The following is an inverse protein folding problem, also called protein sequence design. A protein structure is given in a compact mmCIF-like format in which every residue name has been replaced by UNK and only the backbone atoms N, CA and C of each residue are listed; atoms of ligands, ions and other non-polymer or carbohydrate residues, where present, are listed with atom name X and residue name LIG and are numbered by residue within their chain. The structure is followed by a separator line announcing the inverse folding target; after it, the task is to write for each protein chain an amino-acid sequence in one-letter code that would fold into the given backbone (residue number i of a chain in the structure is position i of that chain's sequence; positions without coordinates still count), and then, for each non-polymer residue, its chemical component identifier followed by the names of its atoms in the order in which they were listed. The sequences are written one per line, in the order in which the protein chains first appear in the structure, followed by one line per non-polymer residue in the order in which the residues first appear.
data_IF_263638700126
#
_entry.id   IF_263638700126
#
_cell.length_a   1.000
_cell.length_b   1.000
_cell.length_c   1.000
_cell.angle_alpha   90.00
_cell.angle_beta   90.00
_cell.angle_gamma   90.00
#
_symmetry.space_group_name_H-M   'P 1'
#
loop_
_entity.id
_entity.type
_entity.pdbx_description
1 polymer ?
#
# COMPACT_ATOMS: atom_id res chain seq x y z
N UNK A 1 -16.35 16.02 -0.70
CA UNK A 1 -15.77 14.89 0.67
C UNK A 1 -14.84 14.41 -0.35
N UNK A 2 -13.11 14.47 -0.24
CA UNK A 2 -12.23 13.54 -1.22
C UNK A 2 -11.76 12.70 -0.13
N UNK A 3 -11.98 11.70 -1.00
CA UNK A 3 -11.23 10.39 0.20
C UNK A 3 -12.00 8.96 -0.59
N UNK A 4 -11.68 8.25 -0.10
CA UNK A 4 -12.12 6.33 -0.70
C UNK A 4 -13.39 6.02 0.63
N UNK A 5 -13.05 6.53 2.19
CA UNK A 5 -13.70 5.94 2.86
C UNK A 5 -14.52 6.85 3.50
N UNK A 6 -15.94 6.72 3.80
CA UNK A 6 -16.95 7.68 4.34
C UNK A 6 -17.00 7.96 6.03
N UNK A 7 -16.39 6.71 6.31
CA UNK A 7 -16.46 6.07 8.09
C UNK A 7 -15.16 5.63 8.35
N UNK A 8 -14.26 6.81 8.72
CA UNK A 8 -12.81 6.57 9.38
C UNK A 8 -12.98 7.09 10.61
N UNK A 9 -11.43 7.15 11.77
CA UNK A 9 -11.36 7.27 12.74
C UNK A 9 -10.80 9.28 12.43
N UNK A 10 -11.40 9.93 13.56
CA UNK A 10 -11.87 11.75 13.07
C UNK A 10 -10.78 12.06 14.07
N UNK A 11 -10.53 13.63 13.93
CA UNK A 11 -9.47 14.00 14.69
C UNK A 11 -10.52 14.50 15.54
N UNK A 12 -11.20 13.97 16.67
CA UNK A 12 -12.06 14.68 17.43
C UNK A 12 -12.07 15.36 18.70
N UNK A 13 -10.65 15.55 19.34
CA UNK A 13 -10.31 15.98 20.59
C UNK A 13 -10.35 15.14 21.68
N UNK A 14 -10.69 13.67 21.71
CA UNK A 14 -10.57 12.65 22.46
C UNK A 14 -9.73 11.51 22.19
N UNK A 15 -10.29 10.76 21.31
CA UNK A 15 -9.19 9.38 21.02
C UNK A 15 -7.60 10.15 20.55
N UNK A 16 -8.29 11.21 19.84
CA UNK A 16 -6.60 12.28 19.33
C UNK A 16 -6.81 13.32 19.65
N UNK A 17 -6.25 13.41 21.10
CA UNK A 17 -6.84 15.02 21.47
C UNK A 17 -5.64 16.26 20.69
N UNK A 18 -4.63 15.79 20.05
CA UNK A 18 -3.68 16.73 19.58
C UNK A 18 -3.54 16.69 18.12
N UNK A 19 -2.68 17.00 17.20
CA UNK A 19 -2.28 16.52 15.89
C UNK A 19 -1.26 15.20 15.94
N UNK A 20 -1.10 14.04 14.95
CA UNK A 20 -1.02 12.94 15.16
C UNK A 20 0.86 13.45 15.12
N UNK A 21 1.19 14.61 14.31
CA UNK A 21 2.53 14.51 14.66
C UNK A 21 3.17 14.86 16.08
N UNK A 22 2.37 15.30 16.61
CA UNK A 22 2.38 15.76 18.44
C UNK A 22 2.65 14.82 18.99
N UNK A 23 1.41 14.20 18.84
CA UNK A 23 1.27 12.65 19.47
C UNK A 23 2.43 11.57 19.34
N UNK A 24 2.92 11.57 18.12
CA UNK A 24 3.97 10.93 17.76
C UNK A 24 5.44 11.08 18.35
N UNK A 25 5.93 12.82 18.63
CA UNK A 25 6.87 12.62 19.85
C UNK A 25 6.27 12.84 21.12
N UNK A 26 5.43 12.71 21.57
CA UNK A 26 4.93 12.57 22.95
C UNK A 26 4.85 11.04 23.11
N UNK A 27 4.89 10.16 22.68
CA UNK A 27 4.43 8.15 22.30
C UNK A 27 5.76 7.58 22.82
N UNK A 28 5.76 6.86 23.74
CA UNK A 28 6.42 5.86 24.51
C UNK A 28 7.22 4.99 22.52
N UNK A 29 8.51 5.30 22.68
CA UNK A 29 9.31 4.85 21.70
C UNK A 29 9.58 3.37 21.91
N UNK A 30 9.11 2.56 20.57
CA UNK A 30 8.81 1.29 20.18
C UNK A 30 9.76 1.04 19.14
N UNK A 31 10.55 0.02 18.66
CA UNK A 31 10.45 -0.95 17.50
C UNK A 31 9.20 -1.21 16.63
N UNK A 32 9.52 -0.63 15.06
CA UNK A 32 8.36 -0.93 14.89
C UNK A 32 8.56 -1.30 13.54
N UNK A 33 8.16 -2.61 12.81
CA UNK A 33 7.71 -2.98 11.59
C UNK A 33 7.00 -2.83 10.90
N UNK A 34 7.09 -2.40 9.74
CA UNK A 34 6.03 -2.15 8.78
C UNK A 34 6.37 -2.20 7.37
N UNK A 35 5.47 -2.28 6.33
CA UNK A 35 6.52 -2.07 4.73
C UNK A 35 4.69 -2.86 3.49
N UNK A 36 5.24 -2.91 2.56
CA UNK A 36 4.10 -2.61 1.28
C UNK A 36 4.36 -3.91 0.71
N UNK A 37 3.47 -3.89 -0.04
CA UNK A 37 3.74 -5.48 -1.14
C UNK A 37 4.24 -5.06 -2.37
N UNK A 38 4.34 -5.64 -3.52
CA UNK A 38 5.27 -5.12 -4.59
C UNK A 38 4.43 -4.25 -5.30
N UNK A 39 3.01 -4.01 -5.69
CA UNK A 39 1.84 -3.67 -6.25
C UNK A 39 0.73 -3.60 -5.52
N UNK A 40 0.82 -2.80 -4.12
CA UNK A 40 -0.44 -2.23 -3.47
C UNK A 40 -1.91 -2.03 -4.36
N UNK A 41 -1.49 -1.33 -5.02
CA UNK A 41 -2.78 -0.96 -5.96
C UNK A 41 -3.45 -2.30 -6.81
N UNK A 42 -3.06 -2.99 -7.12
CA UNK A 42 -3.40 -4.34 -8.11
C UNK A 42 -4.38 -4.69 -7.99
N UNK A 43 -4.75 -5.35 -6.91
CA UNK A 43 -6.35 -5.74 -6.80
C UNK A 43 -7.51 -4.15 -7.02
N UNK A 44 -7.14 -3.21 -6.01
CA UNK A 44 -8.05 -2.15 -5.69
C UNK A 44 -8.26 -1.36 -7.50
N UNK A 45 -7.39 -1.42 -8.32
CA UNK A 45 -7.57 -0.77 -9.69
C UNK A 45 -8.25 -1.43 -10.36
N UNK A 46 -7.97 -2.94 -10.53
CA UNK A 46 -9.14 -3.73 -11.41
C UNK A 46 -10.50 -4.49 -10.73
N UNK A 47 -10.95 -3.88 -9.48
CA UNK A 47 -11.89 -4.50 -9.00
C UNK A 47 -12.84 -2.68 -9.15
N UNK A 48 -12.37 -1.92 -9.28
CA UNK A 48 -12.95 -1.10 -9.18
C UNK A 48 -13.35 -0.27 -11.09
N UNK A 49 -14.76 -0.76 -12.05
CA UNK A 49 -14.69 -0.25 -12.91
C UNK A 49 -14.43 1.26 -13.46
N UNK A 50 -14.79 2.11 -11.96
CA UNK A 50 -15.10 3.55 -12.92
C UNK A 50 -13.67 4.05 -12.97
N UNK A 51 -12.51 3.36 -13.03
CA UNK A 51 -11.45 3.25 -13.56
C UNK A 51 -10.65 3.26 -14.65
N UNK A 52 -12.05 2.63 -15.65
CA UNK A 52 -11.49 2.23 -17.05
C UNK A 52 -12.53 3.31 -17.52
N UNK A 53 -11.81 3.73 -18.90
CA UNK A 53 -10.63 3.27 -19.47
C UNK A 53 -9.62 4.04 -18.52
N UNK A 54 -8.23 3.67 -18.93
CA UNK A 54 -7.33 4.06 -17.66
C UNK A 54 -6.67 5.43 -17.57
N UNK A 55 -6.56 6.50 -18.60
CA UNK A 55 -6.58 7.57 -18.87
C UNK A 55 -7.20 8.28 -17.84
N UNK A 56 -8.72 8.00 -17.94
CA UNK A 56 -9.68 8.66 -17.22
C UNK A 56 -9.68 7.98 -16.06
N UNK A 57 -9.25 7.00 -15.51
CA UNK A 57 -8.78 6.30 -14.45
C UNK A 57 -7.99 7.03 -13.72
N UNK A 58 -6.93 7.44 -13.76
CA UNK A 58 -6.13 8.08 -13.20
C UNK A 58 -6.11 9.62 -13.10
N UNK A 59 -6.75 10.01 -14.24
CA UNK A 59 -7.56 11.82 -13.57
C UNK A 59 -8.91 11.06 -13.07
N UNK A 60 -9.76 10.53 -12.56
CA UNK A 60 -10.46 10.23 -11.64
C UNK A 60 -10.14 10.29 -10.33
N UNK A 61 -9.08 9.44 -10.24
CA UNK A 61 -8.12 9.40 -8.67
C UNK A 61 -7.42 10.37 -8.61
N UNK A 62 -6.93 10.80 -8.98
CA UNK A 62 -6.51 12.61 -8.97
C UNK A 62 -7.68 13.51 -8.59
N UNK A 63 -8.92 13.94 -9.41
CA UNK A 63 -9.78 14.24 -8.58
C UNK A 63 -10.44 14.00 -7.27
N UNK A 64 -10.71 12.74 -6.91
CA UNK A 64 -11.41 11.73 -6.08
C UNK A 64 -10.19 12.75 -4.85
N UNK A 65 -9.17 12.30 -5.11
CA UNK A 65 -7.63 12.17 -4.13
C UNK A 65 -7.95 13.75 -3.48
N UNK A 66 -7.46 14.18 -4.86
CA UNK A 66 -7.27 16.16 -4.23
C UNK A 66 -8.55 17.16 -4.24
N UNK A 67 -9.70 17.20 -4.24
CA UNK A 67 -10.98 18.25 -4.07
C UNK A 67 -10.22 19.35 -3.16
N UNK A 68 -11.18 20.57 -3.67
CA UNK A 68 -10.62 21.44 -2.69
C UNK A 68 -10.89 21.56 -1.59
N UNK A 69 -11.66 20.44 -0.48
CA UNK A 69 -10.92 20.25 0.85
C UNK A 69 -9.99 19.37 1.23
N UNK A 70 -8.82 19.20 0.35
CA UNK A 70 -7.91 18.55 0.25
C UNK A 70 -6.59 19.49 0.06
N UNK A 71 -6.65 20.02 -0.91
CA UNK A 71 -5.97 20.93 -1.79
C UNK A 71 -6.48 22.12 -1.90
N UNK A 72 -5.35 22.96 -1.77
CA UNK A 72 -5.49 24.82 -2.06
C UNK A 72 -5.26 25.41 -3.51
N UNK A 73 -5.31 24.46 -4.27
CA UNK A 73 -5.58 24.39 -5.64
C UNK A 73 -5.86 23.09 -6.49
N UNK A 74 -6.75 22.43 -6.37
CA UNK A 74 -6.77 21.25 -6.74
C UNK A 74 -6.61 21.27 -8.52
N UNK A 75 -6.83 22.00 -9.16
CA UNK A 75 -6.65 21.66 -10.27
C UNK A 75 -5.21 21.57 -10.83
N UNK A 76 -3.99 22.29 -10.00
CA UNK A 76 -2.90 22.26 -10.69
C UNK A 76 -2.18 21.07 -9.72
N UNK A 77 -3.01 20.29 -8.48
CA UNK A 77 -2.62 19.41 -7.68
C UNK A 77 -2.70 17.91 -8.29
N UNK A 78 -4.23 18.04 -9.08
CA UNK A 78 -4.83 16.57 -10.23
C UNK A 78 -3.98 17.28 -11.33
N UNK A 79 -3.52 18.22 -12.00
CA UNK A 79 -2.36 17.91 -12.88
C UNK A 79 -0.74 17.37 -12.85
N UNK A 80 -0.75 17.74 -11.59
CA UNK A 80 0.66 17.67 -11.13
C UNK A 80 0.93 16.09 -11.34
N UNK A 81 -0.66 15.32 -10.39
CA UNK A 81 -0.64 14.40 -10.22
C UNK A 81 -0.44 13.22 -11.52
N UNK A 82 -1.32 13.50 -12.19
CA UNK A 82 -1.97 13.16 -13.92
C UNK A 82 -0.09 13.02 -14.52
N UNK A 83 0.02 14.21 -14.61
CA UNK A 83 1.26 14.28 -15.44
C UNK A 83 2.46 13.60 -14.39
N UNK A 84 3.29 13.24 -13.12
CA UNK A 84 3.92 12.51 -12.72
C UNK A 84 4.02 11.32 -12.89
N UNK A 85 2.25 10.83 -13.39
CA UNK A 85 2.63 8.94 -13.51
C UNK A 85 2.75 8.77 -15.24
N UNK A 86 2.24 9.64 -15.80
CA UNK A 86 2.31 9.47 -17.13
C UNK A 86 3.01 10.47 -17.88
N UNK A 87 3.98 10.56 -17.82
CA UNK A 87 5.53 11.40 -18.04
C UNK A 87 6.34 10.80 -19.42
N UNK A 88 6.02 9.53 -19.08
CA UNK A 88 7.39 8.90 -19.75
C UNK A 88 6.65 7.45 -20.02
N UNK A 89 5.12 7.27 -20.27
CA UNK A 89 4.53 6.28 -20.89
C UNK A 89 3.72 6.51 -22.23
N UNK A 90 3.80 5.90 -23.46
CA UNK A 90 3.12 5.85 -24.11
C UNK A 90 1.16 5.90 -23.79
N UNK A 91 1.21 6.89 -23.84
CA UNK A 91 -0.45 7.00 -23.65
C UNK A 91 -1.53 5.98 -24.77
N UNK A 92 -0.94 5.65 -25.45
CA UNK A 92 -1.91 4.69 -26.37
C UNK A 92 -1.50 3.25 -26.08
N UNK A 93 -0.43 2.83 -25.35
CA UNK A 93 -0.43 1.75 -24.74
C UNK A 93 -1.08 1.48 -23.38
N UNK A 94 -1.98 1.02 -23.61
CA UNK A 94 -2.84 0.39 -22.67
C UNK A 94 -2.74 0.27 -21.32
N UNK A 95 -1.83 -0.89 -21.69
CA UNK A 95 -1.16 -2.02 -20.74
C UNK A 95 -0.29 -1.03 -19.43
N UNK A 96 0.80 -0.15 -20.63
CA UNK A 96 1.63 0.53 -20.05
C UNK A 96 0.62 1.43 -19.17
N UNK A 97 -0.15 2.31 -19.61
CA UNK A 97 -1.12 3.01 -18.87
C UNK A 97 -1.54 2.56 -17.86
N UNK A 98 -2.25 1.06 -17.55
CA UNK A 98 -2.76 0.22 -16.65
C UNK A 98 -1.97 -0.04 -15.23
N UNK A 99 -0.52 -0.02 -16.05
CA UNK A 99 0.60 -0.28 -14.71
C UNK A 99 0.39 1.10 -13.89
N UNK A 100 0.80 2.54 -14.52
CA UNK A 100 0.76 3.49 -13.75
C UNK A 100 -0.36 3.93 -13.20
N UNK A 101 -1.85 3.53 -13.34
CA UNK A 101 -2.85 3.57 -12.77
C UNK A 101 -2.77 2.92 -11.57
N UNK A 102 -2.34 1.57 -11.64
CA UNK A 102 -1.87 0.31 -10.91
C UNK A 102 -1.14 0.52 -9.53
N UNK A 103 -0.12 1.82 -9.60
CA UNK A 103 1.59 2.42 -9.12
C UNK A 103 0.60 3.37 -8.63
N UNK A 104 -0.09 4.23 -9.21
CA UNK A 104 -1.03 5.29 -8.77
C UNK A 104 -1.79 5.09 -7.27
N UNK A 105 -2.84 4.03 -7.57
CA UNK A 105 -3.60 3.94 -6.62
C UNK A 105 -3.03 2.81 -5.04
N UNK A 106 -1.97 2.57 -5.50
CA UNK A 106 -0.67 1.77 -4.53
C UNK A 106 -0.07 2.89 -3.72
N UNK A 107 0.54 3.91 -4.11
CA UNK A 107 0.78 5.13 -3.46
C UNK A 107 0.04 5.78 -2.91
N UNK A 108 -1.20 6.31 -3.47
CA UNK A 108 -2.25 6.96 -3.04
C UNK A 108 -2.22 6.48 -1.38
N UNK A 109 -2.81 4.89 -1.69
CA UNK A 109 -3.89 4.34 -0.35
C UNK A 109 -2.66 3.85 0.56
N UNK A 110 -1.04 3.36 0.06
CA UNK A 110 -0.63 2.62 0.81
C UNK A 110 0.88 3.31 0.98
N UNK A 111 1.40 3.18 -0.37
CA UNK A 111 2.84 3.37 -0.25
C UNK A 111 3.10 5.09 0.48
N UNK A 112 2.57 5.71 0.09
CA UNK A 112 3.40 7.13 0.85
C UNK A 112 3.09 7.11 2.06
N UNK A 113 1.43 6.92 2.38
CA UNK A 113 1.67 6.65 3.76
C UNK A 113 2.45 6.20 4.80
N UNK A 114 2.90 4.67 4.66
CA UNK A 114 3.96 3.70 5.06
C UNK A 114 5.16 4.62 5.30
N UNK A 115 5.50 5.22 4.23
CA UNK A 115 6.83 5.55 4.15
C UNK A 115 7.15 6.89 5.12
N UNK A 116 5.95 7.48 4.74
CA UNK A 116 5.92 8.98 5.83
C UNK A 116 5.52 8.78 7.52
N UNK A 117 4.70 7.08 7.48
CA UNK A 117 4.41 6.71 8.70
C UNK A 117 5.75 6.54 9.46
N UNK A 118 6.56 5.25 8.50
CA UNK A 118 7.89 4.81 9.18
C UNK A 118 9.30 6.14 9.50
N UNK A 119 9.16 7.40 8.21
CA UNK A 119 9.76 8.67 8.40
C UNK A 119 9.59 9.39 9.65
N UNK A 120 7.99 9.28 10.34
CA UNK A 120 8.18 10.31 11.11
C UNK A 120 8.16 9.44 12.36
N UNK A 121 8.26 8.04 12.47
CA UNK A 121 8.34 7.04 13.46
C UNK A 121 10.07 7.69 13.86
N UNK A 122 10.99 7.27 13.00
CA UNK A 122 12.28 7.13 13.04
C UNK A 122 12.78 8.38 13.33
N UNK A 123 12.26 9.58 12.69
CA UNK A 123 12.71 11.05 13.26
C UNK A 123 12.62 11.58 14.75
N UNK A 124 11.46 10.69 15.08
CA UNK A 124 10.86 10.74 16.51
C UNK A 124 11.68 9.27 17.80
N UNK A 125 12.88 9.22 17.19
CA UNK A 125 13.45 8.26 18.07
C UNK A 125 13.00 6.90 17.89
N UNK A 126 12.14 6.25 17.26
CA UNK A 126 12.09 4.74 16.91
C UNK A 126 12.76 4.04 16.02
N UNK A 127 13.20 2.93 16.62
CA UNK A 127 13.73 1.76 15.58
C UNK A 127 12.39 1.54 14.59
N UNK A 128 13.30 1.63 13.35
CA UNK A 128 12.15 1.68 12.16
C UNK A 128 12.68 0.29 11.38
N UNK A 129 12.06 -0.49 10.88
CA UNK A 129 12.26 -1.91 10.00
C UNK A 129 11.43 -1.71 8.80
N UNK A 130 11.75 -1.44 7.46
CA UNK A 130 10.91 -1.06 6.80
C UNK A 130 11.16 -1.96 5.54
N UNK A 131 9.94 -2.53 5.30
CA UNK A 131 10.16 -4.00 4.04
C UNK A 131 9.26 -3.64 3.00
N UNK A 132 9.82 -4.62 2.03
CA UNK A 132 8.55 -4.48 0.29
C UNK A 132 8.77 -5.77 0.85
N UNK A 133 7.43 -6.22 0.16
CA UNK A 133 6.87 -8.18 -0.21
C UNK A 133 7.22 -7.92 -1.72
N UNK A 134 7.58 -9.12 -2.06
CA UNK A 134 8.01 -9.10 -3.83
C UNK A 134 7.55 -10.48 -4.12
N UNK A 135 7.48 -11.15 -3.09
CA UNK A 135 7.63 -12.84 -3.57
C UNK A 135 6.00 -12.71 -4.45
N UNK A 136 5.67 -13.86 -5.06
CA UNK A 136 5.00 -13.88 -5.65
C UNK A 136 4.46 -15.67 -6.09
N UNK A 137 3.57 -16.43 -5.97
CA UNK A 137 3.13 -17.60 -6.45
C UNK A 137 2.49 -17.47 -7.96
N UNK A 138 3.22 -17.56 -8.88
CA UNK A 138 1.88 -17.49 -10.33
C UNK A 138 0.51 -18.21 -10.25
N UNK A 139 0.93 -19.39 -9.62
CA UNK A 139 -0.42 -20.25 -9.35
C UNK A 139 -1.47 -19.71 -7.88
N UNK A 140 -0.73 -19.32 -7.56
CA UNK A 140 -1.58 -18.85 -6.11
C UNK A 140 -2.50 -17.43 -6.02
N UNK A 141 -3.61 -17.44 -6.74
CA UNK A 141 -4.19 -16.23 -7.46
C UNK A 141 -6.04 -16.96 -7.12
N UNK A 142 -5.61 -18.60 -7.93
CA UNK A 142 -6.98 -19.49 -7.53
C UNK A 142 -8.19 -18.65 -8.49
N UNK A 143 -9.24 -18.18 -8.17
CA UNK A 143 -10.24 -17.65 -9.07
C UNK A 143 -9.51 -16.29 -9.75
N UNK A 144 -8.62 -15.93 -9.27
CA UNK A 144 -8.25 -14.19 -9.76
C UNK A 144 -7.00 -14.74 -10.96
N UNK A 145 -6.61 -15.65 -11.14
CA UNK A 145 -5.89 -15.99 -11.88
C UNK A 145 -5.70 -15.64 -13.45
N UNK A 146 -7.10 -15.69 -13.87
CA UNK A 146 -7.23 -15.13 -15.11
C UNK A 146 -7.67 -13.78 -15.17
N UNK A 147 -8.59 -13.13 -14.31
CA UNK A 147 -8.31 -11.89 -14.05
C UNK A 147 -7.64 -10.84 -14.06
N UNK A 148 -6.38 -11.31 -13.15
CA UNK A 148 -5.24 -10.33 -12.94
C UNK A 148 -4.84 -9.40 -14.25
N UNK A 149 -4.17 -8.56 -14.36
CA UNK A 149 -3.75 -8.12 -15.83
C UNK A 149 -2.00 -8.67 -15.79
N UNK A 150 -1.31 -8.77 -14.63
CA UNK A 150 -0.33 -9.47 -14.45
C UNK A 150 -0.01 -9.98 -13.25
N UNK A 151 1.31 -10.89 -12.66
CA UNK A 151 1.07 -11.94 -11.69
C UNK A 151 2.08 -10.70 -11.05
N UNK A 152 1.72 -10.64 -9.45
CA UNK A 152 3.05 -9.63 -8.72
C UNK A 152 2.30 -10.13 -7.26
N UNK A 153 3.01 -9.68 -5.93
CA UNK A 153 2.68 -9.62 -4.92
C UNK A 153 1.84 -8.65 -4.90
N UNK A 154 0.34 -8.31 -4.56
CA UNK A 154 -0.41 -7.34 -4.35
C UNK A 154 -0.77 -7.29 -3.32
N UNK A 155 -2.14 -6.35 -2.53
CA UNK A 155 -2.03 -5.81 -1.43
C UNK A 155 -2.47 -7.14 -0.65
N UNK A 156 -2.48 -7.36 0.73
CA UNK A 156 -1.79 -8.43 1.49
C UNK A 156 -1.82 -9.68 1.07
N UNK A 157 -0.90 -10.11 0.40
CA UNK A 157 -0.46 -11.27 -0.04
C UNK A 157 0.65 -11.63 0.46
N UNK A 158 1.28 -11.04 0.87
CA UNK A 158 2.38 -11.22 2.49
C UNK A 158 1.81 -11.92 3.55
N UNK A 159 0.28 -11.59 3.84
CA UNK A 159 -0.41 -12.05 5.21
C UNK A 159 -0.29 -13.30 4.97
N UNK A 160 -0.34 -14.11 3.80
CA UNK A 160 -0.81 -15.75 3.88
C UNK A 160 0.86 -16.47 4.08
N UNK A 161 1.72 -15.76 3.73
CA UNK A 161 3.16 -15.93 4.33
C UNK A 161 3.31 -15.92 6.03
N UNK A 162 3.05 -15.08 6.52
CA UNK A 162 3.10 -14.67 7.99
C UNK A 162 2.13 -15.77 8.58
N UNK A 163 0.73 -15.74 8.28
CA UNK A 163 -0.12 -17.08 8.55
C UNK A 163 -0.37 -18.12 8.68
N UNK A 164 0.26 -18.16 7.61
CA UNK A 164 0.11 -19.78 6.94
C UNK A 164 -1.56 -20.19 6.13
N UNK A 165 -2.25 -19.05 5.79
CA UNK A 165 -3.58 -19.04 5.44
C UNK A 165 -4.38 -18.03 3.99
N UNK A 166 -5.21 -18.46 3.19
CA UNK A 166 -5.14 -17.75 2.29
C UNK A 166 -6.20 -16.69 2.77
N UNK A 167 -5.78 -15.56 2.23
CA UNK A 167 -6.26 -14.01 1.94
C UNK A 167 -7.57 -13.67 0.75
N UNK A 168 -6.73 -14.08 -0.67
CA UNK A 168 -7.95 -13.89 -1.56
C UNK A 168 -8.38 -14.78 -2.30
N UNK A 169 -7.66 -16.20 -1.95
CA UNK A 169 -7.49 -17.34 -2.39
C UNK A 169 -6.93 -18.25 -1.64
N UNK A 170 -7.37 -19.86 -1.40
CA UNK A 170 -7.02 -21.02 -0.54
C UNK A 170 -5.37 -20.94 -0.39
N UNK A 171 -4.78 -21.31 0.69
CA UNK A 171 -3.75 -21.36 0.23
C UNK A 171 -2.97 -22.72 0.12
N UNK A 172 -2.36 -23.10 -0.64
CA UNK A 172 -1.92 -24.73 -1.41
C UNK A 172 -0.77 -24.35 -1.74
N UNK A 173 0.43 -23.99 -0.29
CA UNK A 173 1.50 -23.96 -0.97
C UNK A 173 2.30 -24.98 -1.42
N UNK A 174 3.25 -24.48 -2.40
CA UNK A 174 4.57 -25.62 -2.84
C UNK A 174 5.38 -25.42 -1.87
N UNK A 175 7.15 -25.79 -2.70
CA UNK A 175 8.02 -25.56 -2.12
C UNK A 175 9.00 -24.41 -1.63
N UNK A 176 8.47 -23.38 -2.29
CA UNK A 176 9.11 -21.99 -2.39
C UNK A 176 7.98 -21.32 -1.66
N UNK A 177 6.88 -21.38 -1.53
CA UNK A 177 6.08 -20.86 -0.54
C UNK A 177 6.39 -21.47 0.76
N UNK A 178 6.54 -22.37 0.75
CA UNK A 178 6.83 -22.85 2.59
C UNK A 178 8.48 -22.35 2.98
N UNK A 179 9.12 -21.90 2.00
CA UNK A 179 10.47 -21.34 2.10
C UNK A 179 9.91 -19.95 2.47
N UNK A 180 9.53 -19.24 1.96
CA UNK A 180 9.30 -17.65 1.90
C UNK A 180 8.14 -17.70 3.69
N UNK A 181 7.19 -18.90 3.60
CA UNK A 181 6.43 -18.88 5.14
C UNK A 181 7.70 -19.04 6.30
N UNK A 182 8.54 -19.70 6.32
CA UNK A 182 9.58 -20.57 7.50
C UNK A 182 9.98 -19.02 7.36
N UNK A 183 10.57 -17.84 6.28
CA UNK A 183 11.54 -16.81 6.23
C UNK A 183 10.28 -15.68 7.04
N UNK A 184 9.05 -15.75 6.92
CA UNK A 184 8.22 -14.30 6.73
C UNK A 184 8.01 -14.38 8.52
N UNK A 185 7.77 -15.96 8.79
CA UNK A 185 7.26 -16.39 10.16
C UNK A 185 8.43 -16.24 11.21
N UNK A 186 9.60 -16.27 10.59
CA UNK A 186 10.76 -16.23 11.67
C UNK A 186 10.99 -14.75 11.42
N UNK A 187 11.19 -13.74 10.61
CA UNK A 187 11.07 -12.08 10.99
C UNK A 187 10.37 -11.91 11.55
N UNK A 188 9.14 -12.16 12.00
CA UNK A 188 7.96 -11.36 12.29
C UNK A 188 8.37 -11.94 14.01
N UNK A 189 8.38 -13.56 14.34
CA UNK A 189 8.41 -13.83 15.29
C UNK A 189 9.37 -13.43 16.09
N UNK A 190 11.28 -13.42 15.60
CA UNK A 190 12.06 -12.41 16.03
C UNK A 190 11.47 -11.18 16.26
N UNK A 191 11.26 -10.03 15.49
CA UNK A 191 10.53 -9.07 15.52
C UNK A 191 10.10 -8.93 16.65
N UNK A 192 9.01 -10.17 17.32
CA UNK A 192 7.69 -9.41 18.48
C UNK A 192 8.46 -10.49 19.69
N UNK A 193 9.43 -11.27 19.32
CA UNK A 193 10.45 -11.69 20.86
C UNK A 193 11.88 -11.59 21.03
N UNK A 194 12.24 -10.79 19.74
CA UNK A 194 13.66 -9.93 20.03
C UNK A 194 13.97 -8.61 20.50
N UNK A 195 13.30 -7.59 21.41
CA UNK A 195 13.42 -6.30 21.63
C UNK A 195 14.64 -6.20 22.30
N UNK A 196 15.86 -5.87 21.08
CA UNK A 196 17.39 -5.16 21.12
C UNK A 196 17.76 -6.46 21.37
N UNK A 197 18.37 -7.03 20.15
CA UNK A 197 19.30 -7.97 19.88
C UNK A 197 19.60 -7.68 18.22
N UNK A 198 19.72 -6.62 17.68
CA UNK A 198 20.43 -6.10 16.23
C UNK A 198 21.60 -5.44 16.94
N UNK A 199 22.71 -5.85 17.35
CA UNK A 199 23.82 -4.78 16.86
C UNK A 199 24.44 -5.45 15.57
#
# INVERSE_FOLDING_TARGET
MSGFLTLIPNFDGDFFPKPLDELRKEAPKKQIMTGVTEYEGLMMAMINPTLSPTDNGIKLLAKESYGKDVSSNPEETQRMFYENYTKEVDKSDEFAMKKKLIEAVGDEYFNVGVLQAAKTAAKYGNDVYLYTFNYTNSDGFGMWNDMLPFKAALHGTELRYILGEGVYSKFDPNEEDLKVLEKMTTLFSNFATKRKRFK
#
